data_IF_419138681954
#
_entry.id   IF_419138681954
#
_cell.length_a   1.000
_cell.length_b   1.000
_cell.length_c   1.000
_cell.angle_alpha   90.00
_cell.angle_beta   90.00
_cell.angle_gamma   90.00
#
_symmetry.space_group_name_H-M   'P 1'
#
loop_
_entity.id
_entity.type
_entity.pdbx_description
1 polymer ?
#
# COMPACT_ATOMS: atom_id res chain seq x y z
N UNK A 1 18.50 3.82 12.75
CA UNK A 1 19.47 2.62 12.39
C UNK A 1 20.78 2.69 13.19
N UNK A 2 20.74 2.96 14.78
CA UNK A 2 22.16 2.78 15.51
C UNK A 2 23.30 2.15 15.20
N UNK A 3 22.93 1.18 14.82
CA UNK A 3 23.64 0.23 14.54
C UNK A 3 24.80 0.28 13.10
N UNK A 4 25.20 1.10 12.83
CA UNK A 4 26.33 1.65 11.79
C UNK A 4 26.31 3.26 11.47
N UNK A 5 26.30 3.89 12.99
CA UNK A 5 26.81 4.91 13.40
C UNK A 5 26.73 5.96 12.67
N UNK A 6 27.19 6.80 12.18
CA UNK A 6 26.66 8.33 10.99
C UNK A 6 26.29 7.59 10.22
N UNK A 7 27.20 6.23 9.40
CA UNK A 7 26.57 5.71 8.33
C UNK A 7 24.98 5.63 8.07
N UNK A 8 24.66 5.39 9.35
CA UNK A 8 22.81 4.97 9.78
C UNK A 8 22.14 6.07 9.29
N UNK A 9 22.90 7.48 9.21
CA UNK A 9 22.01 8.60 8.70
C UNK A 9 21.38 8.85 7.20
N UNK A 10 22.68 8.34 6.34
CA UNK A 10 22.47 8.00 4.78
C UNK A 10 21.50 7.40 4.93
N UNK A 11 21.45 5.91 5.13
CA UNK A 11 20.76 4.53 5.33
C UNK A 11 19.63 4.97 5.61
N UNK A 12 19.05 5.95 6.56
CA UNK A 12 17.82 6.26 7.10
C UNK A 12 16.96 7.08 5.65
N UNK A 13 17.85 7.79 5.76
CA UNK A 13 17.64 8.97 4.76
C UNK A 13 17.13 8.44 3.25
N UNK A 14 18.24 7.57 2.41
CA UNK A 14 18.24 6.52 1.48
C UNK A 14 16.77 6.09 1.31
N UNK A 15 16.84 4.87 2.82
CA UNK A 15 15.40 4.00 3.28
C UNK A 15 14.22 4.79 2.89
N UNK A 16 13.94 6.18 3.58
CA UNK A 16 12.75 6.59 3.68
C UNK A 16 12.76 6.96 2.31
N UNK A 17 13.72 7.95 1.00
CA UNK A 17 13.61 8.51 -0.40
C UNK A 17 12.78 7.13 -0.66
N UNK A 18 13.41 6.11 -0.48
CA UNK A 18 12.97 4.44 -2.02
C UNK A 18 11.77 4.25 -1.25
N UNK A 19 11.50 4.46 0.51
CA UNK A 19 10.21 3.81 0.47
C UNK A 19 9.05 5.08 0.21
N UNK A 20 9.64 6.33 0.17
CA UNK A 20 7.94 7.11 -0.35
C UNK A 20 8.16 7.26 -1.85
N UNK A 21 8.95 6.65 -2.43
CA UNK A 21 9.03 6.71 -4.06
C UNK A 21 8.88 5.47 -4.03
N UNK A 22 8.25 4.26 -3.69
CA UNK A 22 7.70 2.85 -3.58
C UNK A 22 9.02 2.15 -4.68
N UNK A 23 10.06 2.46 -4.36
CA UNK A 23 11.51 1.93 -5.39
C UNK A 23 11.98 0.79 -4.77
N UNK A 24 11.37 0.53 -3.63
CA UNK A 24 11.90 -0.71 -3.11
C UNK A 24 13.83 -1.17 -2.72
N UNK A 25 14.54 -0.38 -3.12
CA UNK A 25 15.86 -0.33 -3.33
C UNK A 25 16.51 0.02 -1.34
N UNK A 26 16.92 -0.76 -0.81
CA UNK A 26 18.01 -0.92 0.18
C UNK A 26 19.61 -1.06 0.23
N UNK A 27 19.89 -0.22 1.07
CA UNK A 27 21.05 -0.32 1.08
C UNK A 27 21.94 -0.99 2.95
N UNK A 28 20.99 -1.65 2.80
CA UNK A 28 21.28 -2.96 4.06
C UNK A 28 22.31 -3.90 3.89
N UNK A 29 22.69 -3.97 2.76
CA UNK A 29 23.86 -4.74 1.96
C UNK A 29 25.00 -5.11 2.48
N UNK A 30 25.66 -4.26 3.03
CA UNK A 30 26.81 -4.09 3.89
C UNK A 30 27.07 -4.72 4.87
N UNK A 31 26.02 -4.86 5.82
CA UNK A 31 25.77 -5.82 7.11
C UNK A 31 24.96 -7.03 6.86
N UNK A 32 24.01 -6.67 6.29
CA UNK A 32 23.08 -8.20 5.73
C UNK A 32 22.91 -8.30 4.26
N UNK A 33 23.64 -8.87 3.57
CA UNK A 33 23.57 -9.22 2.04
C UNK A 33 22.40 -10.12 1.86
N UNK A 34 21.37 -9.26 1.10
CA UNK A 34 20.33 -10.01 0.26
C UNK A 34 18.81 -9.98 0.84
N UNK A 35 19.15 -9.54 2.51
CA UNK A 35 17.80 -9.34 3.55
C UNK A 35 16.83 -8.33 3.41
N UNK A 36 17.12 -7.20 3.08
CA UNK A 36 16.28 -6.15 2.57
C UNK A 36 15.88 -5.88 4.13
N UNK A 37 14.42 -5.84 4.82
CA UNK A 37 14.08 -5.20 5.90
C UNK A 37 13.90 -6.56 6.83
N UNK A 38 14.43 -7.71 6.82
CA UNK A 38 14.20 -8.66 7.13
C UNK A 38 14.79 -8.91 8.64
N UNK A 39 16.24 -8.25 8.68
CA UNK A 39 16.67 -7.87 10.06
C UNK A 39 15.53 -7.03 10.96
N UNK A 40 15.07 -5.76 10.09
CA UNK A 40 14.49 -5.49 11.30
C UNK A 40 12.76 -5.49 11.63
N UNK A 41 12.07 -6.60 11.27
CA UNK A 41 11.11 -6.81 11.48
C UNK A 41 10.49 -6.61 12.86
N UNK A 42 11.75 -6.70 13.67
CA UNK A 42 11.28 -6.93 15.20
C UNK A 42 11.40 -5.53 15.98
N UNK A 43 11.34 -4.57 14.67
CA UNK A 43 11.66 -3.09 15.50
C UNK A 43 10.10 -2.29 14.14
N UNK A 44 8.93 -3.00 15.27
CA UNK A 44 7.93 -1.76 14.74
C UNK A 44 7.87 -0.41 14.44
N UNK A 45 9.05 0.28 14.80
CA UNK A 45 9.00 1.93 14.73
C UNK A 45 9.79 2.30 13.82
N UNK A 46 10.90 1.17 12.77
CA UNK A 46 10.92 1.03 11.44
C UNK A 46 10.08 1.03 10.48
N UNK A 47 9.91 -0.68 10.68
CA UNK A 47 8.48 -1.05 9.95
C UNK A 47 7.47 -0.32 9.68
N UNK A 48 6.54 0.32 10.74
CA UNK A 48 5.73 1.19 10.35
C UNK A 48 5.89 2.44 9.98
N UNK A 49 7.06 3.02 9.71
CA UNK A 49 7.18 4.38 9.13
C UNK A 49 7.83 4.09 8.47
N UNK A 50 8.07 3.28 7.77
CA UNK A 50 8.31 2.77 5.95
C UNK A 50 6.76 2.49 5.35
N UNK A 51 6.20 1.92 6.29
CA UNK A 51 5.15 1.37 6.05
C UNK A 51 4.04 2.50 5.31
N UNK A 52 4.46 3.72 6.07
CA UNK A 52 3.96 4.86 6.26
C UNK A 52 3.63 5.89 5.24
N UNK A 53 5.20 5.76 5.17
CA UNK A 53 5.95 6.41 3.95
C UNK A 53 5.52 5.71 2.41
N UNK A 54 5.52 4.05 2.28
CA UNK A 54 4.76 4.09 1.17
C UNK A 54 3.71 4.22 0.83
N UNK A 55 2.85 3.88 2.01
CA UNK A 55 1.24 4.24 2.01
C UNK A 55 0.78 5.79 1.32
N UNK A 56 1.88 6.72 2.01
CA UNK A 56 1.15 8.08 1.90
C UNK A 56 1.80 8.60 0.28
N UNK A 57 3.17 7.84 -0.36
CA UNK A 57 3.69 7.55 -1.77
C UNK A 57 2.72 7.07 -2.68
N UNK A 58 2.31 5.59 -2.19
CA UNK A 58 1.00 5.17 -3.08
C UNK A 58 -0.51 5.84 -3.46
N UNK A 59 -0.76 6.46 -2.26
CA UNK A 59 -2.05 7.42 -2.32
C UNK A 59 -1.99 8.22 -3.33
N UNK A 60 -0.91 8.73 -3.73
CA UNK A 60 -0.67 10.03 -5.15
C UNK A 60 -1.07 11.19 -4.20
N UNK A 61 -0.44 12.28 -4.71
CA UNK A 61 0.08 13.72 -4.51
C UNK A 61 -1.62 14.52 -4.87
N UNK A 62 -2.66 13.74 -5.82
CA UNK A 62 -3.66 14.37 -5.54
C UNK A 62 -4.49 14.34 -4.53
N UNK A 63 -4.63 13.07 -4.26
CA UNK A 63 -5.35 12.86 -3.19
C UNK A 63 -5.12 12.94 -1.63
N UNK A 64 -3.46 13.12 -1.30
CA UNK A 64 -2.74 13.95 -0.32
C UNK A 64 -3.18 15.49 -0.18
N UNK A 65 -2.94 16.47 -1.19
CA UNK A 65 -3.25 17.23 -1.18
C UNK A 65 -4.50 18.13 -0.88
N UNK A 66 -5.48 17.00 -1.54
CA UNK A 66 -6.78 17.24 -1.28
C UNK A 66 -7.16 17.14 0.33
N UNK A 67 -6.30 16.06 0.92
CA UNK A 67 -6.72 15.62 2.57
C UNK A 67 -5.92 16.78 3.16
N UNK A 68 -5.15 17.10 2.87
CA UNK A 68 -3.90 18.26 3.58
C UNK A 68 -5.08 19.64 3.64
N UNK A 69 -5.70 20.34 2.19
CA UNK A 69 -6.68 21.41 2.37
C UNK A 69 -7.88 21.03 2.74
N UNK A 70 -8.55 20.16 2.21
CA UNK A 70 -10.25 20.01 2.86
C UNK A 70 -10.61 19.22 4.58
N UNK A 71 -9.23 18.91 5.03
CA UNK A 71 -9.38 17.79 6.27
C UNK A 71 -8.60 18.16 7.38
N UNK A 72 -7.56 18.41 7.26
CA UNK A 72 -6.13 18.79 8.32
C UNK A 72 -5.97 20.41 8.06
N UNK A 73 -5.78 21.21 7.29
CA UNK A 73 -5.98 22.93 6.92
C UNK A 73 -7.34 23.32 8.12
N UNK A 74 -8.08 23.08 7.81
CA UNK A 74 -9.43 23.29 8.01
C UNK A 74 -9.19 22.85 9.68
N UNK A 75 -8.93 22.12 10.24
CA UNK A 75 -8.90 21.44 11.42
C UNK A 75 -7.92 22.14 12.40
N UNK A 76 -7.17 22.76 11.76
CA UNK A 76 -6.01 23.44 12.63
C UNK A 76 -6.56 24.62 12.37
N UNK A 77 -7.07 24.88 11.61
CA UNK A 77 -7.33 26.49 11.24
C UNK A 77 -9.09 26.64 12.17
N UNK A 78 -9.54 25.80 12.62
CA UNK A 78 -11.21 25.60 13.10
C UNK A 78 -11.78 26.18 12.23
N UNK A 79 -11.72 26.11 11.11
CA UNK A 79 -12.92 26.24 9.90
C UNK A 79 -13.61 24.99 9.60
N UNK A 80 -14.39 25.46 8.62
CA UNK A 80 -15.47 24.18 8.28
C UNK A 80 -14.93 23.29 6.97
N UNK A 81 -14.71 22.20 7.44
CA UNK A 81 -14.41 21.12 6.81
C UNK A 81 -15.14 21.06 5.20
N UNK A 82 -14.22 21.19 4.03
CA UNK A 82 -14.36 20.44 2.74
C UNK A 82 -15.10 19.01 2.56
N UNK A 83 -16.11 18.77 1.77
CA UNK A 83 -15.86 16.91 1.52
C UNK A 83 -14.98 16.83 0.57
N UNK A 84 -14.28 15.71 0.45
CA UNK A 84 -13.58 14.72 -0.03
C UNK A 84 -14.46 14.55 -1.80
N UNK A 85 -13.70 14.47 -2.82
CA UNK A 85 -14.05 14.27 -4.20
C UNK A 85 -14.59 12.47 -4.38
N UNK A 86 -15.10 12.72 -5.19
CA UNK A 86 -15.22 11.01 -5.39
C UNK A 86 -13.97 10.54 -5.54
N UNK A 87 -12.71 10.57 -6.43
CA UNK A 87 -11.66 10.45 -6.55
C UNK A 87 -11.27 10.11 -5.51
N UNK A 88 -10.70 10.91 -4.27
CA UNK A 88 -9.86 11.06 -3.45
C UNK A 88 -10.51 9.66 -2.66
N UNK A 89 -11.71 10.01 -2.16
CA UNK A 89 -12.24 8.89 -1.35
C UNK A 89 -12.58 7.48 -1.87
N UNK A 90 -12.71 7.36 -3.39
CA UNK A 90 -12.16 5.97 -3.82
C UNK A 90 -11.09 5.35 -3.95
N UNK A 91 -9.64 6.37 -3.58
CA UNK A 91 -8.61 6.03 -3.39
C UNK A 91 -8.58 5.42 -2.30
N UNK A 92 -8.39 6.08 -1.44
CA UNK A 92 -8.27 5.90 0.38
C UNK A 92 -9.33 4.67 0.44
N UNK A 93 -10.35 4.22 0.23
CA UNK A 93 -11.46 3.49 0.93
C UNK A 93 -10.89 1.98 0.11
N UNK A 94 -10.44 2.19 -1.27
CA UNK A 94 -10.22 0.36 -1.73
C UNK A 94 -8.60 0.09 -0.93
N UNK A 95 -7.40 1.55 -1.46
CA UNK A 95 -6.84 1.27 -0.40
C UNK A 95 -6.64 0.42 0.79
N UNK A 96 -7.20 1.17 1.59
CA UNK A 96 -7.90 0.47 3.11
C UNK A 96 -8.59 -0.87 2.66
N UNK A 97 -9.13 -0.73 2.15
CA UNK A 97 -9.32 -2.02 1.73
C UNK A 97 -8.56 -3.25 1.54
N UNK A 98 -8.01 -3.14 0.40
CA UNK A 98 -6.94 -3.79 -0.13
C UNK A 98 -5.87 -4.42 0.67
N UNK A 99 -5.46 -3.37 1.79
CA UNK A 99 -4.48 -3.69 3.13
C UNK A 99 -4.80 -4.39 3.57
N UNK A 100 -6.26 -4.10 3.96
CA UNK A 100 -6.63 -4.79 5.33
C UNK A 100 -6.75 -6.34 4.81
N UNK A 101 -7.43 -6.51 3.58
CA UNK A 101 -7.77 -7.74 2.85
C UNK A 101 -6.26 -8.80 2.91
N UNK A 102 -4.93 -7.68 2.32
CA UNK A 102 -3.74 -8.52 2.00
C UNK A 102 -3.00 -8.65 3.10
N UNK A 103 -2.87 -8.16 4.22
CA UNK A 103 -2.95 -8.14 6.04
C UNK A 103 -3.36 -9.08 6.00
N UNK A 104 -4.79 -9.11 6.58
CA UNK A 104 -5.64 -10.47 6.87
C UNK A 104 -5.21 -12.02 6.26
N UNK A 105 -5.15 -11.95 5.02
CA UNK A 105 -4.74 -13.17 4.04
C UNK A 105 -3.56 -13.15 4.28
N UNK A 106 -2.28 -12.35 4.46
CA UNK A 106 -1.11 -12.58 4.93
C UNK A 106 -0.93 -13.54 6.18
N UNK A 107 -1.35 -12.94 7.07
CA UNK A 107 -1.76 -13.23 8.82
C UNK A 107 -1.53 -14.44 8.63
N UNK A 108 -3.09 -14.98 8.31
CA UNK A 108 -3.52 -16.31 8.35
C UNK A 108 -2.76 -17.49 7.73
N UNK A 109 -2.34 -17.16 6.03
CA UNK A 109 -1.62 -18.00 5.33
C UNK A 109 -0.31 -18.47 6.35
N UNK A 110 0.47 -17.31 6.64
CA UNK A 110 1.74 -16.90 6.78
C UNK A 110 2.16 -17.76 8.70
N UNK A 111 0.91 -17.62 9.33
CA UNK A 111 1.15 -17.76 10.71
C UNK A 111 1.75 -18.68 11.17
N UNK A 112 1.88 -20.27 10.68
CA UNK A 112 2.32 -21.08 11.12
C UNK A 112 3.91 -21.43 10.09
N UNK A 113 4.16 -21.15 9.40
CA UNK A 113 5.32 -20.77 8.13
C UNK A 113 6.20 -19.77 8.13
N UNK A 114 6.78 -18.88 7.46
CA UNK A 114 7.96 -17.68 8.07
C UNK A 114 7.38 -16.91 9.13
N UNK A 115 6.51 -17.09 9.64
CA UNK A 115 6.94 -15.97 11.11
C UNK A 115 6.08 -16.96 12.14
N UNK A 116 6.28 -18.14 12.05
CA UNK A 116 6.26 -18.67 13.42
C UNK A 116 7.04 -18.85 14.61
N UNK A 117 8.31 -18.05 14.30
CA UNK A 117 8.90 -17.60 15.26
C UNK A 117 9.18 -15.94 16.22
N UNK A 118 8.01 -15.28 15.12
CA UNK A 118 7.77 -14.27 15.75
C UNK A 118 6.51 -14.43 16.82
N UNK A 119 7.27 -13.40 17.31
CA UNK A 119 6.20 -12.77 19.10
C UNK A 119 4.36 -12.42 18.02
N UNK A 120 3.27 -12.79 18.79
CA UNK A 120 2.21 -11.71 17.84
C UNK A 120 1.77 -10.64 17.36
N UNK A 121 2.79 -9.67 18.27
CA UNK A 121 2.72 -8.21 17.37
C UNK A 121 3.62 -8.39 16.08
N UNK A 122 4.83 -8.73 16.15
CA UNK A 122 5.74 -8.42 15.19
C UNK A 122 5.01 -9.42 13.95
N UNK A 123 3.90 -10.47 14.14
CA UNK A 123 3.96 -11.29 13.17
C UNK A 123 2.74 -10.14 12.32
N UNK A 124 1.91 -9.48 12.88
CA UNK A 124 0.66 -8.20 12.81
C UNK A 124 1.45 -7.93 11.88
N UNK A 125 2.29 -6.80 12.69
CA UNK A 125 3.74 -6.16 11.86
C UNK A 125 3.74 -6.21 10.67
N UNK A 126 4.58 -7.29 10.48
CA UNK A 126 5.27 -7.91 9.48
C UNK A 126 3.89 -8.40 8.41
N UNK A 127 2.91 -8.91 8.55
CA UNK A 127 1.70 -8.96 7.48
C UNK A 127 1.27 -7.75 7.04
N UNK A 128 1.35 -6.83 7.81
CA UNK A 128 0.62 -5.41 7.61
C UNK A 128 1.72 -5.40 6.52
N UNK A 129 3.12 -4.73 6.82
CA UNK A 129 4.52 -4.24 6.03
C UNK A 129 4.27 -4.99 4.61
N UNK A 130 4.19 -6.45 4.98
CA UNK A 130 4.04 -6.91 3.39
C UNK A 130 2.89 -6.71 2.66
N UNK A 131 1.78 -6.81 3.33
CA UNK A 131 0.35 -6.27 2.31
C UNK A 131 0.45 -5.04 2.17
N UNK A 132 1.35 -3.75 2.53
CA UNK A 132 2.03 -2.69 2.20
C UNK A 132 2.70 -3.02 1.11
N UNK A 133 4.10 -3.99 1.33
CA UNK A 133 5.21 -3.98 0.52
C UNK A 133 4.88 -4.59 -0.95
N UNK A 134 3.65 -5.20 -0.94
CA UNK A 134 2.88 -6.05 -2.50
C UNK A 134 2.82 -5.03 -3.43
N UNK A 135 1.83 -3.85 -2.67
CA UNK A 135 1.44 -2.90 -3.72
C UNK A 135 2.74 -1.91 -4.22
N UNK A 136 3.14 -2.54 -4.80
CA UNK A 136 4.59 -2.26 -6.01
C UNK A 136 5.63 -1.07 -5.21
N UNK A 137 6.18 -1.89 -3.85
CA UNK A 137 6.92 -0.91 -2.93
C UNK A 137 8.20 -2.24 -3.40
N UNK A 138 8.24 -2.74 -2.92
CA UNK A 138 9.68 -3.62 -3.33
C UNK A 138 10.53 -3.95 -2.11
N UNK A 139 9.79 -3.91 -0.85
CA UNK A 139 10.34 -4.35 0.40
C UNK A 139 10.24 -5.43 1.16
N UNK A 140 10.86 -6.32 1.59
CA UNK A 140 10.67 -7.56 2.03
C UNK A 140 10.94 -7.57 3.64
N UNK A 141 9.94 -7.87 4.26
CA UNK A 141 9.48 -8.03 6.03
C UNK A 141 9.60 -9.57 6.18
N UNK A 142 9.56 -10.68 5.18
CA UNK A 142 9.93 -11.62 5.57
C UNK A 142 10.36 -12.47 4.00
N UNK A 143 10.87 -14.06 4.40
CA UNK A 143 11.45 -14.08 3.56
C UNK A 143 10.06 -14.83 2.29
N UNK A 144 10.61 -14.05 1.13
CA UNK A 144 9.07 -14.34 0.35
C UNK A 144 9.30 -15.93 -0.85
N UNK A 145 10.87 -16.23 -1.14
CA UNK A 145 11.46 -17.86 -1.15
C UNK A 145 11.00 -18.63 -0.28
N UNK A 146 10.44 -18.60 1.14
CA UNK A 146 9.83 -19.40 1.60
C UNK A 146 8.41 -19.41 2.10
N UNK A 147 7.75 -18.70 1.52
CA UNK A 147 6.43 -18.03 1.93
C UNK A 147 5.95 -19.22 0.87
N UNK A 148 4.26 -19.89 1.33
CA UNK A 148 3.51 -20.91 1.02
C UNK A 148 3.07 -19.98 0.08
N UNK A 149 3.14 -21.27 -1.28
CA UNK A 149 2.00 -20.75 -2.84
C UNK A 149 1.45 -19.92 -2.63
N UNK A 150 0.48 -20.16 -1.64
CA UNK A 150 -1.04 -19.31 -1.59
C UNK A 150 -0.73 -17.97 -1.30
N UNK A 151 0.12 -17.31 -0.53
CA UNK A 151 0.38 -16.85 0.00
C UNK A 151 1.31 -15.47 -1.35
N UNK A 152 2.01 -16.30 -2.52
CA UNK A 152 2.48 -16.05 -2.95
C UNK A 152 2.02 -15.43 -4.25
N UNK A 153 0.45 -16.24 -4.57
CA UNK A 153 -0.35 -15.84 -6.18
C UNK A 153 -1.33 -14.70 -5.19
N UNK A 154 -1.30 -14.46 -3.91
CA UNK A 154 -1.92 -13.62 -3.02
C UNK A 154 -1.41 -11.85 -3.33
N UNK A 155 0.15 -12.00 -2.99
CA UNK A 155 1.16 -11.19 -3.30
C UNK A 155 1.03 -10.97 -4.96
N UNK A 156 1.44 -11.39 -5.56
CA UNK A 156 1.21 -11.37 -7.16
C UNK A 156 -0.18 -10.57 -8.00
N UNK A 157 -1.38 -10.85 -6.69
CA UNK A 157 -2.58 -10.61 -7.19
C UNK A 157 -2.69 -8.55 -6.52
N UNK A 158 -1.54 -8.77 -5.50
CA UNK A 158 -1.63 -7.62 -4.89
C UNK A 158 -1.14 -6.53 -5.48
N UNK A 159 0.63 -7.17 -5.91
CA UNK A 159 0.98 -6.58 -7.08
C UNK A 159 0.46 -6.06 -8.22
N UNK A 160 -0.90 -7.00 -9.02
CA UNK A 160 -1.34 -6.25 -10.15
C UNK A 160 -2.45 -5.09 -9.99
N UNK A 161 -3.28 -4.71 -8.56
CA UNK A 161 -3.73 -4.08 -8.27
C UNK A 161 -3.32 -2.86 -7.76
N UNK A 162 -2.27 -2.23 -8.44
CA UNK A 162 -1.16 -1.88 -7.75
C UNK A 162 -1.64 -0.13 -6.91
N UNK A 163 -0.77 0.88 -7.23
CA UNK A 163 -0.83 2.28 -6.15
C UNK A 163 -2.45 2.68 -6.84
N UNK A 164 -2.65 4.37 -6.69
CA UNK A 164 -3.27 5.63 -7.04
C UNK A 164 -3.28 6.26 -8.19
N UNK A 165 -3.46 6.97 -9.11
CA UNK A 165 -3.42 7.69 -10.01
C UNK A 165 -2.61 8.62 -9.85
N UNK A 166 -1.57 9.42 -10.30
CA UNK A 166 -0.79 10.26 -9.68
C UNK A 166 0.02 10.43 -8.43
N UNK A 167 0.41 8.79 -8.55
CA UNK A 167 1.22 8.06 -7.26
C UNK A 167 2.42 7.91 -7.73
N UNK A 168 3.27 7.48 -7.09
CA UNK A 168 4.46 6.95 -7.25
C UNK A 168 4.35 5.58 -7.42
N UNK A 169 3.84 4.54 -7.08
CA UNK A 169 3.58 3.12 -7.18
C UNK A 169 3.30 2.87 -8.50
N UNK A 170 3.59 1.52 -9.40
CA UNK A 170 3.03 0.74 -10.47
C UNK A 170 1.69 0.10 -10.21
N UNK A 171 1.47 -1.09 -11.18
CA UNK A 171 0.60 -1.78 -11.38
C UNK A 171 -1.05 -1.11 -12.11
N UNK A 172 -1.90 -1.66 -12.50
CA UNK A 172 -3.40 -1.42 -13.02
C UNK A 172 -3.51 -0.42 -11.31
N UNK A 173 -4.14 1.06 -12.23
CA UNK A 173 -4.08 2.10 -10.79
C UNK A 173 -6.00 1.45 -10.44
N UNK A 174 -5.80 1.76 -9.44
CA UNK A 174 -6.80 1.49 -8.01
C UNK A 174 -8.21 1.91 -8.77
N UNK A 175 -8.05 3.08 -9.13
CA UNK A 175 -9.58 3.52 -9.72
C UNK A 175 -9.73 2.68 -11.02
N UNK A 176 -8.97 2.47 -11.75
CA UNK A 176 -9.06 1.94 -13.37
C UNK A 176 -9.74 0.68 -12.84
N UNK A 177 -8.62 -0.38 -12.04
CA UNK A 177 -9.77 -1.59 -11.71
C UNK A 177 -11.12 -1.13 -11.02
N UNK A 178 -11.35 -0.34 -10.41
CA UNK A 178 -12.97 -0.31 -9.82
C UNK A 178 -14.09 -0.39 -10.78
N UNK A 179 -13.66 1.37 -11.87
CA UNK A 179 -14.46 1.33 -12.64
C UNK A 179 -14.23 -0.06 -13.46
N UNK A 180 -13.72 -1.04 -13.86
CA UNK A 180 -13.81 -2.00 -14.51
C UNK A 180 -14.42 -3.09 -14.08
N UNK A 181 -14.16 -3.38 -12.57
CA UNK A 181 -15.12 -4.14 -11.75
C UNK A 181 -16.43 -3.80 -11.28
N UNK A 182 -17.08 -2.30 -11.37
CA UNK A 182 -18.15 -1.31 -10.98
C UNK A 182 -18.97 -1.67 -12.39
N UNK A 183 -18.32 -1.86 -14.12
CA UNK A 183 -18.39 -1.88 -14.90
C UNK A 183 -18.94 -3.52 -15.24
N UNK A 184 -18.37 -4.38 -15.05
CA UNK A 184 -18.27 -5.54 -15.67
C UNK A 184 -19.88 -6.65 -14.78
N UNK A 185 -20.07 -5.59 -13.45
CA UNK A 185 -20.91 -6.16 -12.37
C UNK A 185 -22.43 -5.55 -12.58
N UNK A 186 -22.33 -4.31 -13.46
CA UNK A 186 -23.34 -3.82 -13.89
C UNK A 186 -23.99 -4.36 -14.91
N UNK A 187 -22.78 -4.55 -15.87
CA UNK A 187 -22.74 -5.76 -16.77
C UNK A 187 -24.04 -7.41 -16.52
N UNK A 188 -23.26 -8.15 -15.68
CA UNK A 188 -23.92 -9.24 -15.04
C UNK A 188 -25.16 -8.88 -14.75
N UNK A 189 -25.77 -7.69 -13.98
CA UNK A 189 -26.83 -7.55 -13.97
C UNK A 189 -28.11 -6.92 -14.75
N UNK A 190 -27.55 -6.32 -16.08
CA UNK A 190 -28.33 -6.19 -16.89
C UNK A 190 -29.06 -4.78 -16.98
N UNK A 191 -27.53 -3.57 -16.40
CA UNK A 191 -28.00 -2.45 -16.00
C UNK A 191 -27.63 -1.92 -17.65
N UNK A 192 -28.07 -0.97 -18.05
CA UNK A 192 -27.83 0.16 -18.82
C UNK A 192 -26.60 1.11 -18.89
N UNK A 193 -26.35 1.11 -17.83
CA UNK A 193 -25.15 1.73 -16.94
C UNK A 193 -24.40 1.79 -15.74
N UNK A 194 -23.53 2.13 -15.85
CA UNK A 194 -22.61 2.04 -14.35
C UNK A 194 -22.59 3.07 -13.61
N UNK A 195 -23.46 2.57 -12.23
CA UNK A 195 -23.90 3.32 -11.22
C UNK A 195 -23.09 2.96 -10.10
N UNK A 196 -21.57 4.07 -9.68
CA UNK A 196 -20.59 3.80 -8.94
C UNK A 196 -21.07 5.17 -7.16
N UNK A 197 -21.51 4.43 -6.26
CA UNK A 197 -22.12 5.11 -5.28
C UNK A 197 -22.95 6.64 -5.27
N UNK A 198 -23.75 6.32 -6.40
CA UNK A 198 -24.86 6.65 -6.63
C UNK A 198 -24.13 7.91 -7.86
N UNK A 199 -23.87 7.62 -8.48
CA UNK A 199 -23.00 8.85 -9.56
C UNK A 199 -22.88 7.77 -10.50
N UNK A 200 -23.47 8.11 -11.78
CA UNK A 200 -23.60 7.71 -13.47
C UNK A 200 -22.04 7.72 -13.94
N UNK A 201 -21.09 6.72 -14.23
CA UNK A 201 -20.16 6.81 -14.76
C UNK A 201 -20.39 6.79 -15.84
N UNK A 202 -20.00 7.94 -16.60
CA UNK A 202 -20.09 8.33 -18.24
C UNK A 202 -19.39 7.49 -19.47
N UNK A 203 -19.96 6.72 -19.91
CA UNK A 203 -19.24 5.61 -21.05
C UNK A 203 -18.04 6.04 -21.47
N UNK A 204 -17.72 7.55 -22.14
CA UNK A 204 -16.06 7.50 -22.47
C UNK A 204 -15.38 7.39 -21.43
N UNK A 205 -15.68 7.25 -19.91
CA UNK A 205 -14.54 7.18 -18.93
C UNK A 205 -14.57 5.55 -18.54
N UNK A 206 -15.48 4.80 -19.26
CA UNK A 206 -15.14 3.22 -19.27
C UNK A 206 -14.08 2.59 -20.23
N UNK A 207 -14.60 3.29 -21.59
CA UNK A 207 -13.27 2.85 -22.67
C UNK A 207 -12.36 3.54 -22.16
N UNK A 208 -11.68 4.41 -21.55
CA UNK A 208 -10.72 5.25 -21.20
C UNK A 208 -9.95 4.36 -20.56
N UNK A 209 -10.37 3.80 -18.98
CA UNK A 209 -9.74 3.12 -18.29
C UNK A 209 -9.58 1.49 -18.48
#
# INVERSE_FOLDING_TARGET
LPEYGAYGIWISIFTAISGFCNAGFDVFGIKYPGQNMIPYVNDPLVCLTVAALIIVGGIGFVVVNEVYYNQIRPRVLRQSRRRLSLHSMTCITFTGVLLLFGTVVLFCSEYNSTMKDMHFLTRLSASFFQSVSARTAGFASVDIAAEHDFSKIITILLMFIGACPGSTGGGIKVTTFVVLASTTFSVFRGCDGVVFRRHRIHRDIVYRA
#
